data_IF_150375068577
#
_entry.id   IF_150375068577
#
_cell.length_a   1.000
_cell.length_b   1.000
_cell.length_c   1.000
_cell.angle_alpha   90.00
_cell.angle_beta   90.00
_cell.angle_gamma   90.00
#
_symmetry.space_group_name_H-M   'P 1'
#
loop_
_entity.id
_entity.type
_entity.pdbx_description
1 polymer ?
#
# COMPACT_ATOMS: atom_id res chain seq x y z
N UNK A 1 11.07 0.84 -7.33
CA UNK A 1 9.68 0.19 -7.24
C UNK A 1 8.28 0.56 -7.87
N UNK A 2 8.40 1.59 -8.31
CA UNK A 2 7.49 2.19 -9.29
C UNK A 2 7.30 1.77 -10.52
N UNK A 3 8.62 1.51 -11.55
CA UNK A 3 8.62 1.14 -12.56
C UNK A 3 8.31 -0.56 -12.44
N UNK A 4 8.32 -1.10 -11.69
CA UNK A 4 8.30 -2.72 -11.60
C UNK A 4 6.89 -2.85 -11.32
N UNK A 5 6.03 -1.82 -10.46
CA UNK A 5 4.83 -2.24 -10.28
C UNK A 5 3.98 -1.93 -11.48
N UNK A 6 4.48 -0.97 -12.57
CA UNK A 6 4.06 -0.29 -13.72
C UNK A 6 3.91 -1.77 -14.75
N UNK A 7 5.01 -2.09 -14.34
CA UNK A 7 4.75 -3.53 -15.70
C UNK A 7 4.31 -4.17 -15.23
N UNK A 8 3.99 -4.66 -13.97
CA UNK A 8 2.86 -5.84 -13.53
C UNK A 8 1.67 -5.06 -13.79
N UNK A 9 1.47 -4.19 -13.64
CA UNK A 9 -0.13 -3.60 -14.11
C UNK A 9 0.03 -3.96 -15.10
N UNK A 10 0.51 -3.48 -16.49
CA UNK A 10 0.69 -3.66 -17.64
C UNK A 10 0.35 -5.34 -18.23
N UNK A 11 1.47 -6.17 -17.52
CA UNK A 11 0.94 -7.39 -17.74
C UNK A 11 -0.14 -8.05 -17.48
N UNK A 12 -0.86 -7.50 -16.42
CA UNK A 12 -2.50 -7.41 -16.03
C UNK A 12 -3.59 -6.82 -16.63
N UNK A 13 -3.11 -6.01 -17.66
CA UNK A 13 -3.93 -5.36 -18.65
C UNK A 13 -4.65 -4.34 -17.74
N UNK A 14 -4.53 -3.79 -16.45
CA UNK A 14 -5.09 -2.62 -16.00
C UNK A 14 -5.32 -1.66 -16.46
N UNK A 15 -6.09 -0.55 -16.28
CA UNK A 15 -6.43 0.40 -16.60
C UNK A 15 -5.50 1.69 -15.85
N UNK A 16 -5.14 2.76 -16.91
CA UNK A 16 -4.67 3.73 -16.18
C UNK A 16 -4.80 4.06 -14.43
N UNK A 17 -6.19 4.15 -14.15
CA UNK A 17 -6.74 4.82 -12.70
C UNK A 17 -6.77 3.49 -11.74
N UNK A 18 -6.33 2.40 -12.21
CA UNK A 18 -6.48 1.05 -11.29
C UNK A 18 -4.95 1.06 -11.16
N UNK A 19 -3.62 1.80 -11.34
CA UNK A 19 -2.34 1.79 -11.67
C UNK A 19 -1.88 2.71 -10.18
N UNK A 20 -0.67 2.53 -9.71
CA UNK A 20 -0.56 3.09 -8.38
C UNK A 20 0.80 4.21 -9.07
N UNK A 21 0.06 5.59 -8.73
CA UNK A 21 0.55 6.67 -9.69
C UNK A 21 2.42 7.20 -9.00
N UNK A 22 1.77 7.17 -7.34
CA UNK A 22 2.79 7.63 -6.12
C UNK A 22 2.96 6.29 -4.99
N UNK A 23 3.96 6.01 -4.88
CA UNK A 23 4.14 4.78 -3.86
C UNK A 23 5.05 5.52 -2.72
N UNK A 24 4.67 5.31 -1.39
CA UNK A 24 5.47 5.54 -0.23
C UNK A 24 6.10 4.31 -0.08
N UNK A 25 7.56 4.11 0.41
CA UNK A 25 7.95 3.52 1.49
C UNK A 25 8.31 3.36 3.16
N UNK A 26 7.12 2.90 3.76
CA UNK A 26 7.06 2.41 4.90
C UNK A 26 8.37 1.55 5.67
N UNK A 27 9.00 1.86 6.46
CA UNK A 27 10.42 1.13 7.64
C UNK A 27 9.37 0.08 8.33
N UNK A 28 8.44 0.38 8.83
CA UNK A 28 7.82 -0.33 9.96
C UNK A 28 7.05 -1.92 9.02
N UNK A 29 7.26 -2.57 9.26
CA UNK A 29 6.52 -4.10 9.09
C UNK A 29 5.62 -4.23 9.51
N UNK A 30 5.01 -5.02 8.64
CA UNK A 30 3.15 -5.12 9.31
C UNK A 30 3.33 -6.63 10.44
N UNK A 31 2.89 -6.54 11.43
CA UNK A 31 2.91 -7.56 12.35
C UNK A 31 1.84 -7.91 12.70
N UNK A 32 1.20 -9.52 12.88
CA UNK A 32 0.02 -9.35 13.71
C UNK A 32 0.64 -8.89 14.91
N UNK A 33 1.50 -8.24 15.75
CA UNK A 33 1.58 -8.17 16.92
C UNK A 33 1.52 -6.41 17.05
N UNK A 34 1.60 -5.89 15.52
CA UNK A 34 1.34 -4.46 15.29
C UNK A 34 -0.08 -4.30 15.05
N UNK A 35 -0.87 -5.12 15.56
CA UNK A 35 -2.10 -4.81 15.42
C UNK A 35 -2.75 -5.31 13.60
N UNK A 36 -1.52 -5.13 12.97
CA UNK A 36 -1.87 -4.31 11.34
C UNK A 36 -2.41 -5.51 10.54
N UNK A 37 -2.25 -6.85 11.07
CA UNK A 37 -2.46 -8.52 10.32
C UNK A 37 -3.31 -9.03 11.31
N UNK A 38 -4.74 -9.68 10.79
CA UNK A 38 -5.52 -10.20 11.44
C UNK A 38 -4.44 -11.62 11.84
N UNK A 39 -5.12 -12.55 12.79
CA UNK A 39 -4.04 -14.04 12.97
C UNK A 39 -4.29 -14.57 11.90
N UNK A 40 -5.26 -14.75 10.41
CA UNK A 40 -4.77 -15.25 9.22
C UNK A 40 -4.15 -14.26 8.09
N UNK A 41 -3.36 -13.71 9.01
CA UNK A 41 -2.54 -12.84 7.48
C UNK A 41 -3.14 -12.10 7.33
N UNK A 42 -4.49 -11.45 7.10
CA UNK A 42 -5.33 -10.63 6.36
C UNK A 42 -5.06 -9.05 6.72
N UNK A 43 -4.93 -8.08 5.80
CA UNK A 43 -4.79 -6.77 6.07
C UNK A 43 -5.49 -6.19 6.79
N UNK A 44 -5.59 -5.80 7.78
CA UNK A 44 -6.50 -4.54 8.43
C UNK A 44 -6.42 -2.96 8.23
N UNK A 45 -7.00 -3.03 6.52
CA UNK A 45 -7.21 -1.94 6.00
C UNK A 45 -7.43 -0.49 6.78
N UNK A 46 -8.44 -0.58 7.56
CA UNK A 46 -8.99 0.75 8.45
C UNK A 46 -7.60 1.53 9.24
N UNK A 47 -7.05 0.29 10.05
CA UNK A 47 -5.80 0.31 10.88
C UNK A 47 -4.52 0.98 10.50
N UNK A 48 -4.57 0.21 9.38
CA UNK A 48 -3.15 0.54 8.45
C UNK A 48 -3.23 1.98 8.19
N UNK A 49 -4.53 2.32 6.95
CA UNK A 49 -5.12 3.88 6.56
C UNK A 49 -4.55 4.41 7.71
N UNK A 50 -5.11 4.54 8.90
CA UNK A 50 -5.29 5.38 10.07
C UNK A 50 -3.44 5.22 10.09
N UNK A 51 -2.71 4.66 10.43
CA UNK A 51 -1.49 4.61 11.08
C UNK A 51 -0.43 5.68 10.27
N UNK A 52 -0.99 5.29 8.49
CA UNK A 52 0.03 5.86 7.61
C UNK A 52 -0.76 7.09 7.25
N UNK A 53 -2.26 7.67 7.68
CA UNK A 53 -2.86 8.58 6.75
C UNK A 53 -2.05 10.05 6.50
N UNK A 54 -1.18 10.21 7.53
CA UNK A 54 -0.09 11.23 7.01
C UNK A 54 0.72 11.17 6.00
N UNK A 55 1.22 10.03 5.98
CA UNK A 55 2.47 9.56 4.77
C UNK A 55 1.47 9.32 3.31
N UNK A 56 0.18 9.46 3.30
CA UNK A 56 -0.21 8.96 2.59
C UNK A 56 -1.08 10.43 2.17
N UNK A 57 -1.61 11.37 3.21
CA UNK A 57 -1.65 12.77 2.95
C UNK A 57 -0.69 13.55 2.14
N UNK A 58 0.86 12.92 2.49
CA UNK A 58 2.51 13.68 2.35
C UNK A 58 2.13 12.75 0.42
N UNK A 59 1.84 12.19 0.03
CA UNK A 59 1.97 11.60 -0.85
C UNK A 59 0.80 11.94 -2.04
N UNK A 60 -0.56 12.68 -1.49
CA UNK A 60 -1.26 12.99 -2.20
C UNK A 60 -1.15 14.35 -2.70
N UNK A 61 -0.47 15.84 -1.77
CA UNK A 61 0.16 16.55 -1.72
C UNK A 61 0.64 17.27 -3.05
#
# INVERSE_FOLDING_TARGET
>A
VLTACKAKCKESKLLDFETPQRIGLISDLWTPENDMLTAAMKLKRPLIAEKHKEEIQKLYA
#
